data_IF_754376346101
#
_entry.id   IF_754376346101
#
_cell.length_a   1.000
_cell.length_b   1.000
_cell.length_c   1.000
_cell.angle_alpha   90.00
_cell.angle_beta   90.00
_cell.angle_gamma   90.00
#
_symmetry.space_group_name_H-M   'P 1'
#
loop_
_entity.id
_entity.type
_entity.pdbx_description
1 polymer ?
#
# COMPACT_ATOMS: atom_id res chain seq x y z
N UNK A 1 -40.21 -23.80 -36.56
CA UNK A 1 -39.77 -22.94 -35.93
C UNK A 1 -38.78 -22.98 -35.11
N UNK A 2 -38.12 -22.22 -35.78
CA UNK A 2 -36.12 -22.65 -35.80
C UNK A 2 -35.12 -21.33 -34.56
N UNK A 3 -35.53 -21.46 -33.59
CA UNK A 3 -35.31 -20.24 -32.30
C UNK A 3 -33.81 -20.11 -32.77
N UNK A 4 -33.63 -19.12 -33.17
CA UNK A 4 -32.03 -18.71 -33.72
C UNK A 4 -31.42 -18.42 -32.33
N UNK A 5 -30.53 -18.76 -31.21
CA UNK A 5 -29.47 -18.51 -30.50
C UNK A 5 -28.96 -17.38 -31.26
N UNK A 6 -29.30 -16.24 -30.25
CA UNK A 6 -28.05 -15.03 -30.23
C UNK A 6 -26.73 -15.96 -29.93
N UNK A 7 -25.40 -15.23 -30.67
CA UNK A 7 -24.20 -15.65 -29.88
C UNK A 7 -23.98 -14.40 -28.88
N UNK A 8 -23.15 -14.81 -27.80
CA UNK A 8 -22.86 -14.06 -26.38
C UNK A 8 -21.82 -12.73 -27.61
N UNK A 9 -22.25 -11.95 -26.83
CA UNK A 9 -21.54 -10.32 -27.20
C UNK A 9 -20.27 -10.81 -26.76
N UNK A 10 -19.39 -10.62 -27.80
CA UNK A 10 -17.69 -10.73 -27.92
C UNK A 10 -17.70 -9.32 -26.89
N UNK A 11 -16.96 -9.69 -25.75
CA UNK A 11 -16.28 -8.77 -25.46
C UNK A 11 -15.08 -7.84 -25.81
N UNK A 12 -15.22 -6.37 -25.48
CA UNK A 12 -14.27 -5.60 -26.69
C UNK A 12 -13.24 -5.68 -26.05
N UNK A 13 -12.03 -6.42 -26.75
CA UNK A 13 -10.61 -6.27 -25.96
C UNK A 13 -10.19 -5.63 -25.52
N UNK A 14 -10.51 -4.32 -25.82
CA UNK A 14 -10.23 -2.83 -24.98
C UNK A 14 -10.54 -2.90 -23.62
N UNK A 15 -12.09 -3.54 -23.28
CA UNK A 15 -12.49 -3.63 -21.73
C UNK A 15 -11.50 -3.96 -21.00
N UNK A 16 -10.29 -3.05 -20.62
CA UNK A 16 -9.34 -4.05 -19.02
C UNK A 16 -10.73 -3.92 -18.50
N UNK A 17 -10.52 -5.38 -17.81
CA UNK A 17 -11.03 -5.41 -16.50
C UNK A 17 -10.75 -4.50 -15.24
N UNK A 18 -11.30 -4.13 -14.98
CA UNK A 18 -11.23 -3.00 -13.56
C UNK A 18 -10.34 -4.12 -12.49
N UNK A 19 -9.14 -3.47 -12.23
CA UNK A 19 -8.50 -4.84 -11.94
C UNK A 19 -8.99 -4.09 -10.23
N UNK A 20 -9.09 -5.45 -9.51
CA UNK A 20 -9.89 -5.28 -8.38
C UNK A 20 -9.01 -4.17 -6.94
N UNK A 21 -8.01 -4.17 -7.58
CA UNK A 21 -7.09 -2.19 -7.33
C UNK A 21 -7.22 -1.36 -7.71
N UNK A 22 -8.21 -0.91 -8.09
CA UNK A 22 -8.55 0.34 -8.77
C UNK A 22 -8.55 1.34 -8.10
N UNK A 23 -6.93 1.85 -8.26
CA UNK A 23 -6.32 3.30 -7.63
C UNK A 23 -6.83 3.87 -6.21
N UNK A 24 -6.20 3.28 -4.96
CA UNK A 24 -7.29 4.01 -4.11
C UNK A 24 -7.24 5.33 -4.04
N UNK A 25 -7.90 5.93 -3.80
CA UNK A 25 -8.49 7.45 -3.68
C UNK A 25 -7.69 8.08 -2.89
N UNK A 26 -7.43 9.49 -2.86
CA UNK A 26 -6.59 10.23 -1.52
C UNK A 26 -8.00 10.78 -0.90
N UNK A 27 -7.74 10.38 0.59
CA UNK A 27 -8.40 11.37 0.96
C UNK A 27 -8.17 11.95 2.31
N UNK A 28 -8.43 12.55 2.90
CA UNK A 28 -7.93 13.85 3.95
C UNK A 28 -8.31 14.03 5.89
N UNK A 29 -9.09 12.73 5.65
CA UNK A 29 -9.56 12.22 7.22
C UNK A 29 -9.80 10.57 6.81
N UNK A 30 -10.02 10.07 8.22
CA UNK A 30 -10.49 8.96 8.14
C UNK A 30 -11.78 8.76 8.46
N UNK A 31 -12.56 8.00 8.00
CA UNK A 31 -14.54 8.28 7.87
C UNK A 31 -14.82 7.19 9.34
N UNK A 32 -15.82 7.27 10.15
CA UNK A 32 -16.06 6.93 11.22
C UNK A 32 -16.25 5.49 11.21
N UNK A 33 -16.05 4.75 9.94
CA UNK A 33 -16.17 3.35 9.74
C UNK A 33 -15.06 2.75 9.85
N UNK A 34 -13.79 3.51 9.34
CA UNK A 34 -12.49 3.29 9.14
C UNK A 34 -12.19 3.45 10.76
N UNK A 35 -12.36 4.18 11.31
CA UNK A 35 -11.67 3.89 13.31
C UNK A 35 -12.63 3.48 13.90
N UNK A 36 -13.95 2.65 13.66
CA UNK A 36 -14.34 1.71 14.37
C UNK A 36 -13.85 0.09 13.91
N UNK A 37 -13.14 -0.01 12.76
CA UNK A 37 -12.08 -0.83 12.73
C UNK A 37 -10.45 -0.88 12.82
N UNK A 38 -10.27 -0.16 13.33
CA UNK A 38 -8.81 -0.24 13.69
C UNK A 38 -8.55 -1.08 14.87
N UNK A 39 -9.26 -1.35 15.44
CA UNK A 39 -9.31 -2.75 16.59
C UNK A 39 -9.23 -3.97 15.83
N UNK A 40 -10.41 -4.28 15.03
CA UNK A 40 -10.22 -5.55 14.27
C UNK A 40 -8.66 -5.70 13.24
N UNK A 41 -8.51 -4.57 12.33
CA UNK A 41 -7.33 -4.56 11.65
C UNK A 41 -5.59 -4.99 12.64
N UNK A 42 -5.90 -4.00 13.63
CA UNK A 42 -4.52 -3.92 14.68
C UNK A 42 -4.27 -6.20 14.95
N UNK A 43 -5.94 -6.24 15.43
CA UNK A 43 -5.89 -8.01 16.03
C UNK A 43 -5.28 -9.39 14.91
N UNK A 44 -6.02 -8.77 13.94
CA UNK A 44 -5.55 -9.30 12.15
C UNK A 44 -4.50 -9.77 11.95
N UNK A 45 -3.45 -8.39 12.32
CA UNK A 45 -2.56 -8.40 11.54
C UNK A 45 -1.03 -8.27 12.35
N UNK A 46 -1.38 -8.05 13.76
CA UNK A 46 -0.21 -8.51 14.57
C UNK A 46 0.79 -9.33 14.52
N UNK A 47 0.51 -10.70 14.49
CA UNK A 47 1.55 -11.64 14.23
C UNK A 47 2.28 -11.76 12.86
N UNK A 48 1.75 -11.10 11.78
CA UNK A 48 2.05 -10.88 10.37
C UNK A 48 2.52 -9.87 10.40
N UNK A 49 3.01 -9.04 11.42
CA UNK A 49 3.80 -7.36 11.29
C UNK A 49 5.17 -8.07 10.68
N UNK A 50 6.02 -8.49 11.15
CA UNK A 50 7.69 -8.35 10.97
C UNK A 50 7.40 -8.95 9.15
N UNK A 51 6.63 -9.86 9.38
CA UNK A 51 6.61 -10.40 7.30
C UNK A 51 6.16 -9.10 6.76
N UNK A 52 5.09 -8.14 6.88
CA UNK A 52 4.50 -7.33 6.24
C UNK A 52 6.00 -6.36 6.21
N UNK A 53 6.78 -5.88 7.32
CA UNK A 53 7.59 -4.64 6.86
C UNK A 53 8.56 -5.10 6.28
N UNK A 54 9.28 -7.02 6.07
CA UNK A 54 10.08 -7.33 5.46
C UNK A 54 9.67 -7.48 3.64
N UNK A 55 8.35 -8.17 3.43
CA UNK A 55 8.24 -7.93 2.20
C UNK A 55 8.16 -6.71 1.52
N UNK A 56 7.59 -5.12 2.85
CA UNK A 56 7.09 -4.05 1.79
C UNK A 56 8.97 -3.53 1.50
N UNK A 57 9.57 -3.81 2.09
CA UNK A 57 11.46 -3.54 1.86
C UNK A 57 11.82 -4.46 1.09
N UNK A 58 11.66 -5.68 1.03
CA UNK A 58 11.51 -6.23 -0.34
C UNK A 58 11.25 -6.01 -1.50
N UNK A 59 9.92 -5.49 -1.52
CA UNK A 59 8.96 -5.12 -2.75
C UNK A 59 9.88 -3.94 -3.05
N UNK A 60 10.34 -2.50 -2.39
CA UNK A 60 11.16 -1.64 -2.43
C UNK A 60 12.49 -1.89 -2.95
N UNK A 61 13.12 -2.60 -2.94
CA UNK A 61 14.41 -2.58 -3.54
C UNK A 61 13.98 -3.48 -5.38
N UNK A 62 12.89 -4.27 -5.83
CA UNK A 62 12.51 -4.63 -6.54
C UNK A 62 12.19 -3.47 -7.33
N UNK A 63 11.33 -2.71 -7.06
CA UNK A 63 10.90 -1.37 -7.64
C UNK A 63 11.91 -0.45 -8.50
N UNK A 64 13.13 -0.65 -7.73
CA UNK A 64 14.36 0.10 -8.18
C UNK A 64 15.18 0.16 -9.58
N UNK A 65 15.10 -1.67 -9.06
CA UNK A 65 16.06 -2.54 -10.05
C UNK A 65 15.11 -3.47 -11.00
N UNK A 66 14.33 -2.82 -12.31
CA UNK A 66 13.86 -3.20 -12.82
C UNK A 66 14.66 -4.43 -13.94
N UNK A 67 15.91 -3.64 -14.20
CA UNK A 67 16.66 -4.30 -15.09
C UNK A 67 18.30 -4.63 -14.93
N UNK A 68 17.97 -5.00 -13.40
CA UNK A 68 19.32 -5.86 -13.05
C UNK A 68 19.30 -7.40 -12.73
N UNK A 69 18.14 -8.10 -13.59
CA UNK A 69 17.88 -9.22 -14.03
C UNK A 69 19.16 -9.91 -15.21
N UNK A 70 19.74 -8.81 -15.88
CA UNK A 70 20.95 -9.12 -16.63
C UNK A 70 22.30 -8.47 -16.35
N UNK A 71 22.37 -7.92 -15.26
CA UNK A 71 23.80 -7.51 -14.66
C UNK A 71 23.62 -8.18 -13.58
N UNK A 72 24.11 -9.45 -13.29
CA UNK A 72 24.49 -10.13 -12.15
C UNK A 72 25.39 -9.84 -10.92
N UNK A 73 24.85 -9.25 -9.80
CA UNK A 73 25.75 -9.56 -8.34
C UNK A 73 26.68 -8.24 -7.35
N UNK A 74 25.70 -7.75 -7.69
CA UNK A 74 25.62 -6.68 -6.54
C UNK A 74 24.41 -6.66 -5.29
N UNK A 75 24.92 -7.20 -4.93
CA UNK A 75 24.08 -6.95 -3.73
C UNK A 75 23.93 -6.24 -2.94
N UNK A 76 22.68 -5.81 -2.66
CA UNK A 76 22.41 -4.37 -1.90
C UNK A 76 23.04 -4.44 -0.27
N UNK A 77 23.97 -3.16 -0.29
CA UNK A 77 24.71 -2.91 0.40
C UNK A 77 23.90 -3.34 2.09
N UNK A 78 24.47 -3.97 2.82
CA UNK A 78 23.66 -4.29 3.88
C UNK A 78 22.29 -3.66 5.00
N UNK A 79 23.83 -2.30 4.89
CA UNK A 79 22.85 -0.78 5.27
C UNK A 79 22.03 -0.31 4.75
N UNK A 80 21.67 -0.53 3.56
CA UNK A 80 20.15 0.04 2.53
C UNK A 80 19.52 -0.83 3.22
N UNK A 81 19.58 -2.10 3.15
CA UNK A 81 18.63 -2.86 2.99
C UNK A 81 18.26 -2.59 5.00
N UNK A 82 18.92 -2.95 5.63
CA UNK A 82 18.60 -2.05 7.39
C UNK A 82 17.64 -1.01 7.30
N UNK A 83 18.31 0.16 6.85
CA UNK A 83 17.85 1.68 6.68
C UNK A 83 16.07 1.19 6.02
N UNK A 84 15.84 0.65 5.19
CA UNK A 84 14.67 0.39 4.47
C UNK A 84 13.62 -0.48 4.99
N UNK A 85 14.01 -1.37 5.93
CA UNK A 85 13.18 -2.29 6.88
C UNK A 85 13.00 -1.26 8.09
N UNK A 86 13.64 -0.61 8.90
CA UNK A 86 13.70 0.37 9.65
C UNK A 86 12.23 1.35 9.02
N UNK A 87 12.88 1.83 8.02
CA UNK A 87 11.16 2.76 7.21
C UNK A 87 10.05 2.30 6.96
N UNK A 88 10.14 0.66 6.56
CA UNK A 88 8.72 -0.51 6.23
C UNK A 88 8.19 -0.19 7.75
N UNK A 89 9.37 -0.88 8.97
CA UNK A 89 8.93 -1.23 10.06
C UNK A 89 8.02 0.16 10.78
N UNK A 90 8.60 1.27 10.77
CA UNK A 90 8.33 2.66 11.27
C UNK A 90 6.21 3.00 10.41
N UNK A 91 6.78 2.80 9.27
CA UNK A 91 5.40 3.10 8.21
C UNK A 91 4.54 2.28 8.85
N UNK A 92 4.64 0.48 8.75
CA UNK A 92 3.70 -0.33 9.00
C UNK A 92 3.03 -0.33 10.32
N UNK A 93 4.15 0.13 11.57
CA UNK A 93 3.46 0.43 12.85
C UNK A 93 2.62 1.95 12.86
N UNK A 94 2.62 2.46 12.32
CA UNK A 94 1.89 3.62 11.91
C UNK A 94 0.53 3.34 11.53
N UNK A 95 0.37 2.47 10.01
CA UNK A 95 -0.63 1.93 10.04
C UNK A 95 -1.45 1.46 11.13
N UNK A 96 -1.04 0.25 11.48
CA UNK A 96 -1.52 -0.41 12.70
C UNK A 96 -2.24 0.26 13.78
N UNK A 97 -1.33 1.47 14.29
CA UNK A 97 -1.77 2.31 15.17
C UNK A 97 -3.11 3.19 14.64
N UNK A 98 -3.39 3.34 13.56
CA UNK A 98 -3.79 4.43 13.00
C UNK A 98 -4.07 5.60 12.72
N UNK A 99 -2.25 6.06 12.67
CA UNK A 99 -1.87 7.49 12.31
C UNK A 99 -1.96 7.86 11.03
N UNK A 100 -2.72 8.95 11.51
CA UNK A 100 -2.87 9.87 10.53
C UNK A 100 -2.51 11.31 10.39
N UNK A 101 -1.60 11.66 11.76
CA UNK A 101 -1.26 13.04 12.27
C UNK A 101 -0.49 13.95 11.32
N UNK A 102 -0.33 15.02 11.69
CA UNK A 102 0.41 15.95 10.47
C UNK A 102 1.83 15.45 10.96
N UNK A 103 2.71 14.82 12.07
CA UNK A 103 3.45 14.28 12.73
C UNK A 103 4.06 12.85 11.67
N UNK A 104 3.02 12.19 11.42
CA UNK A 104 3.23 10.94 11.04
C UNK A 104 3.09 10.83 9.09
N UNK A 105 2.50 11.87 8.57
CA UNK A 105 2.21 12.31 7.17
C UNK A 105 3.28 12.82 6.71
N UNK A 106 4.13 13.92 8.04
CA UNK A 106 5.20 14.57 6.97
C UNK A 106 6.45 13.53 7.07
N UNK A 107 6.54 12.99 8.55
CA UNK A 107 7.56 11.45 8.49
C UNK A 107 7.28 10.62 7.40
N UNK A 108 6.32 10.37 6.74
CA UNK A 108 5.66 9.31 5.86
C UNK A 108 6.71 10.05 4.31
N UNK A 109 6.08 11.72 4.12
CA UNK A 109 6.52 12.25 3.00
C UNK A 109 7.67 12.35 2.63
N UNK A 110 8.20 12.51 4.08
CA UNK A 110 9.76 13.36 4.13
C UNK A 110 10.90 12.33 4.28
N UNK A 111 10.47 11.03 5.17
CA UNK A 111 11.60 10.32 5.53
C UNK A 111 11.29 8.75 4.93
N UNK A 112 10.35 8.38 5.25
CA UNK A 112 10.02 7.22 4.91
C UNK A 112 9.88 6.39 3.83
N UNK A 113 9.22 7.43 2.89
CA UNK A 113 9.20 7.13 1.36
C UNK A 113 10.21 7.07 0.73
N UNK A 114 10.90 8.28 0.88
CA UNK A 114 12.20 8.52 0.23
C UNK A 114 13.07 7.51 0.62
N UNK A 115 13.54 6.85 2.02
CA UNK A 115 14.24 6.11 2.06
C UNK A 115 13.66 4.38 1.45
N UNK A 116 12.33 4.25 1.17
CA UNK A 116 11.94 2.98 0.97
C UNK A 116 11.97 2.82 -0.74
N UNK A 117 11.70 4.36 -1.37
CA UNK A 117 12.22 4.58 -2.94
C UNK A 117 13.18 4.73 -3.34
N UNK A 118 14.56 4.56 -2.20
CA UNK A 118 15.57 4.85 -2.38
C UNK A 118 16.21 6.68 -3.17
N UNK A 119 15.42 7.69 -3.30
CA UNK A 119 15.58 8.87 -4.01
C UNK A 119 16.59 9.43 -3.30
N UNK A 120 17.02 8.98 -2.19
CA UNK A 120 17.26 10.04 -1.18
C UNK A 120 16.19 11.19 -1.02
N UNK A 121 16.80 12.29 -0.43
CA UNK A 121 15.56 13.62 0.25
C UNK A 121 14.40 13.93 -0.93
N UNK A 122 14.48 13.26 -1.91
CA UNK A 122 14.00 13.40 -3.32
C UNK A 122 12.47 13.26 -3.40
N UNK A 123 11.18 13.70 -2.41
CA UNK A 123 10.00 13.54 -2.62
C UNK A 123 9.03 13.42 -3.44
N UNK A 124 9.87 14.31 -5.22
CA UNK A 124 9.04 13.95 -6.29
C UNK A 124 9.15 12.85 -6.76
N UNK A 125 10.62 12.50 -7.33
CA UNK A 125 10.77 10.98 -7.48
C UNK A 125 10.46 10.04 -6.82
N UNK A 126 10.47 10.34 -5.16
CA UNK A 126 9.78 9.04 -4.81
C UNK A 126 8.17 8.61 -4.63
N UNK A 127 7.33 9.67 -5.34
CA UNK A 127 5.94 9.63 -5.57
C UNK A 127 5.45 8.64 -5.95
N UNK A 128 5.89 8.31 -7.09
CA UNK A 128 5.67 7.01 -7.86
C UNK A 128 5.45 5.73 -7.61
N UNK A 129 7.13 5.50 -7.08
CA UNK A 129 7.54 4.44 -6.04
C UNK A 129 6.55 4.70 -4.92
N UNK A 130 5.64 5.41 -4.46
CA UNK A 130 5.08 5.61 -3.39
C UNK A 130 3.56 5.19 -3.32
N UNK A 131 3.20 5.25 -4.68
CA UNK A 131 2.02 5.09 -4.94
C UNK A 131 1.27 3.18 -5.29
N UNK A 132 2.95 2.67 -6.03
CA UNK A 132 3.49 1.68 -5.92
C UNK A 132 3.14 0.60 -4.35
N UNK A 133 3.70 1.14 -3.72
CA UNK A 133 4.28 0.98 -2.16
C UNK A 133 2.67 0.69 -1.59
N UNK A 134 2.07 1.45 -1.54
CA UNK A 134 0.69 1.83 -0.87
C UNK A 134 -0.45 0.93 -1.21
N UNK A 135 -0.43 0.44 -2.91
CA UNK A 135 -1.43 -0.35 -3.11
C UNK A 135 -0.19 -1.31 -3.10
N UNK A 136 1.17 -1.96 -2.65
CA UNK A 136 1.65 -3.46 -2.85
C UNK A 136 1.25 -3.85 -1.30
N UNK A 137 0.88 -2.86 -0.21
CA UNK A 137 1.16 -2.70 1.44
C UNK A 137 -0.86 -3.34 1.29
N UNK A 138 -1.29 -2.38 0.45
CA UNK A 138 -2.76 -2.80 0.33
C UNK A 138 -3.37 -4.14 0.27
N UNK A 139 -2.61 -4.37 -1.32
CA UNK A 139 -2.97 -5.89 -1.16
C UNK A 139 -2.32 -6.97 -0.41
N UNK A 140 -1.52 -6.82 0.40
CA UNK A 140 -0.59 -7.75 1.09
C UNK A 140 -1.39 -8.05 2.73
N UNK A 141 -2.35 -6.66 3.19
CA UNK A 141 -2.31 -6.87 4.12
C UNK A 141 -4.01 -7.19 4.10
N UNK A 142 -5.07 -7.37 2.93
CA UNK A 142 -6.30 -7.29 2.16
C UNK A 142 -5.88 -8.53 2.70
N UNK A 143 -4.69 -9.71 1.42
CA UNK A 143 -4.66 -11.39 1.86
C UNK A 143 -4.44 -11.83 3.14
N UNK A 144 -3.81 -10.82 4.54
CA UNK A 144 -3.90 -11.23 5.48
C UNK A 144 -5.26 -11.16 6.25
N UNK A 145 -6.19 -10.38 6.19
CA UNK A 145 -6.82 -10.16 6.53
C UNK A 145 -7.98 -11.02 6.15
N UNK A 146 -8.14 -12.01 5.06
CA UNK A 146 -8.88 -12.83 4.27
C UNK A 146 -8.33 -13.96 4.16
N UNK A 147 -7.12 -14.77 4.71
CA UNK A 147 -6.85 -15.70 5.07
C UNK A 147 -7.46 -16.99 5.68
N UNK A 148 -8.09 -16.92 6.54
CA UNK A 148 -9.25 -17.88 7.00
C UNK A 148 -10.50 -17.34 6.10
N UNK A 149 -10.89 -19.03 5.24
CA UNK A 149 -12.47 -18.59 4.62
C UNK A 149 -13.43 -19.25 5.29
N UNK A 150 -13.41 -19.32 6.24
CA UNK A 150 -13.88 -20.04 8.10
C UNK A 150 -14.15 -19.02 8.63
N UNK A 151 -13.94 -17.35 8.73
CA UNK A 151 -13.57 -16.18 9.20
C UNK A 151 -15.08 -15.52 9.33
N UNK A 152 -15.54 -14.96 10.15
CA UNK A 152 -16.91 -14.05 10.28
C UNK A 152 -16.30 -12.49 9.11
N UNK A 153 -16.85 -12.45 8.02
CA UNK A 153 -16.56 -11.61 7.40
C UNK A 153 -17.02 -9.97 8.00
N UNK A 154 -17.83 -9.73 8.60
CA UNK A 154 -17.85 -8.35 9.03
C UNK A 154 -17.11 -7.52 9.91
N UNK A 155 -15.81 -7.95 10.88
CA UNK A 155 -14.37 -7.66 11.34
C UNK A 155 -13.98 -7.49 10.31
N UNK A 156 -13.48 -8.39 9.15
CA UNK A 156 -12.76 -8.43 8.08
C UNK A 156 -12.75 -7.27 7.46
N UNK A 157 -14.20 -6.97 6.99
CA UNK A 157 -15.00 -5.91 6.29
C UNK A 157 -14.60 -4.38 6.91
N UNK A 158 -14.53 -4.06 8.54
CA UNK A 158 -14.45 -3.32 9.09
C UNK A 158 -13.04 -2.80 9.56
N UNK A 159 -11.93 -4.01 9.24
CA UNK A 159 -10.38 -4.08 8.95
C UNK A 159 -10.13 -3.67 7.76
N UNK A 160 -10.66 -3.89 7.21
CA UNK A 160 -10.33 -3.17 5.53
C UNK A 160 -10.56 -1.92 4.93
N UNK A 161 -12.12 -1.39 5.81
CA UNK A 161 -12.81 -0.37 5.98
C UNK A 161 -11.69 0.47 6.73
N UNK A 162 -11.00 0.53 7.90
CA UNK A 162 -10.20 1.02 7.97
C UNK A 162 -8.28 1.05 7.62
N UNK A 163 -8.01 -0.28 6.97
CA UNK A 163 -6.81 -0.25 6.48
C UNK A 163 -6.98 0.72 4.85
N UNK A 164 -7.88 0.88 3.86
CA UNK A 164 -8.10 1.27 3.15
C UNK A 164 -8.40 3.07 3.48
N UNK A 165 -8.79 3.28 4.74
CA UNK A 165 -8.80 4.75 5.03
C UNK A 165 -7.74 5.33 5.09
N UNK A 166 -7.02 4.68 6.00
CA UNK A 166 -5.74 5.18 6.44
C UNK A 166 -4.81 5.30 5.07
N UNK A 167 -4.81 4.54 4.29
CA UNK A 167 -3.81 3.95 3.10
C UNK A 167 -4.25 5.66 2.27
N UNK A 168 -5.57 5.58 2.14
CA UNK A 168 -6.18 7.00 1.26
C UNK A 168 -5.41 7.99 1.81
N UNK A 169 -5.24 8.39 3.50
CA UNK A 169 -4.92 9.66 4.08
C UNK A 169 -3.20 9.48 3.34
N UNK A 170 -2.80 8.42 4.14
CA UNK A 170 -1.12 8.21 3.45
C UNK A 170 -0.85 8.58 1.89
N UNK A 171 -1.44 8.06 1.19
CA UNK A 171 -1.66 8.69 -0.62
C UNK A 171 -1.53 10.39 -0.17
N UNK A 172 -2.67 10.62 -0.07
CA UNK A 172 -2.80 12.08 -0.08
C UNK A 172 -1.84 12.65 0.23
N UNK A 173 -0.94 12.61 1.55
CA UNK A 173 -0.28 13.16 2.06
C UNK A 173 0.90 13.14 0.70
N UNK A 174 1.70 11.76 0.58
CA UNK A 174 2.45 11.66 -0.92
C UNK A 174 2.07 12.38 -1.96
N UNK A 175 0.66 13.00 -2.75
CA UNK A 175 0.49 13.52 -3.84
C UNK A 175 0.25 14.74 -3.30
N UNK A 176 -0.11 15.37 -1.98
CA UNK A 176 0.57 16.41 -1.87
C UNK A 176 1.87 17.18 -1.31
N UNK A 177 2.75 16.18 -1.14
CA UNK A 177 4.34 16.89 -1.49
C UNK A 177 4.53 16.57 -2.71
N UNK A 178 4.03 15.73 -3.84
CA UNK A 178 4.46 15.95 -5.20
C UNK A 178 3.94 16.97 -6.03
N UNK A 179 3.15 17.05 -4.90
CA UNK A 179 2.53 18.88 -5.97
C UNK A 179 3.52 19.87 -5.23
N UNK A 180 4.02 19.73 -4.21
CA UNK A 180 4.82 21.22 -3.70
C UNK A 180 3.40 21.82 -2.63
N UNK A 181 2.40 20.81 -2.04
CA UNK A 181 2.19 21.34 -1.04
C UNK A 181 2.39 20.91 0.44
N UNK A 182 1.58 21.99 1.36
CA UNK A 182 2.32 21.65 2.94
C UNK A 182 1.12 20.18 3.06
N UNK A 183 1.92 19.18 3.50
CA UNK A 183 1.31 18.20 4.22
C UNK A 183 0.80 18.52 5.49
N UNK A 184 -0.96 18.26 5.98
CA UNK A 184 -1.65 19.12 6.45
C UNK A 184 -1.73 18.36 7.96
#
# INVERSE_FOLDING_TARGET
>A
MTTKLAAPAVSDPNTREARPFAWLSSATALSPTAIRGLPDLRYMTEDSFAALARSLADFSLRIQRPLDLVSAHRAPIVSIRNRRRRAATLWVVAILAGRCDKSTLRSLANSWLPQLAGTGPDVVAAAGSGRKLIEFLRGLMTANLFDRSAANLVPQARALAALDGILAVHLDAVERARRGQPVS
#
